data_IF_566585449405
#
_entry.id   IF_566585449405
#
_cell.length_a   1.000
_cell.length_b   1.000
_cell.length_c   1.000
_cell.angle_alpha   90.00
_cell.angle_beta   90.00
_cell.angle_gamma   90.00
#
_symmetry.space_group_name_H-M   'P 1'
#
loop_
_entity.id
_entity.type
_entity.pdbx_description
1 polymer ?
#
# COMPACT_ATOMS: atom_id res chain seq x y z
N UNK A 1 -8.75 -4.99 -5.70
CA UNK A 1 -7.80 -5.67 -6.29
C UNK A 1 -7.57 -6.49 -7.07
N UNK A 2 -6.48 -6.66 -7.81
CA UNK A 2 -6.43 -7.49 -9.20
C UNK A 2 -6.28 -8.80 -8.62
N UNK A 3 -6.23 -9.95 -8.80
CA UNK A 3 -5.43 -11.45 -8.25
C UNK A 3 -4.70 -11.60 -8.98
N UNK A 4 -3.19 -12.08 -8.15
CA UNK A 4 -2.12 -12.70 -8.95
C UNK A 4 -1.54 -11.23 -9.59
N UNK A 5 -1.66 -10.14 -8.71
CA UNK A 5 -1.22 -8.65 -9.11
C UNK A 5 0.59 -8.60 -8.64
N UNK A 6 1.23 -9.74 -7.68
CA UNK A 6 2.18 -9.87 -7.07
C UNK A 6 3.22 -10.61 -8.42
N UNK A 7 2.53 -11.22 -9.11
CA UNK A 7 3.27 -12.01 -10.27
C UNK A 7 3.62 -11.20 -11.49
N UNK A 8 3.89 -10.34 -11.41
CA UNK A 8 4.04 -8.78 -12.77
C UNK A 8 5.38 -9.35 -13.38
N UNK A 9 6.38 -10.11 -12.62
CA UNK A 9 7.49 -10.58 -13.19
C UNK A 9 8.44 -12.02 -12.77
N UNK A 10 9.12 -12.42 -13.37
CA UNK A 10 9.63 -13.69 -13.24
C UNK A 10 10.54 -13.17 -12.31
N UNK A 11 10.92 -14.22 -10.94
CA UNK A 11 11.89 -14.39 -9.88
C UNK A 11 13.07 -15.59 -10.65
N UNK A 12 12.53 -16.70 -10.92
CA UNK A 12 13.54 -17.74 -11.37
C UNK A 12 12.89 -17.80 -13.29
N UNK A 13 14.35 -18.80 -13.61
CA UNK A 13 13.46 -18.98 -14.98
C UNK A 13 12.17 -20.02 -14.74
N UNK A 14 11.76 -19.98 -16.10
CA UNK A 14 10.37 -20.82 -16.33
C UNK A 14 9.15 -20.12 -15.36
N UNK A 15 9.35 -19.40 -14.62
CA UNK A 15 7.99 -19.06 -14.10
C UNK A 15 7.05 -18.10 -14.74
N UNK A 16 5.60 -18.84 -14.37
CA UNK A 16 4.84 -17.65 -15.43
C UNK A 16 4.69 -16.54 -14.86
N UNK A 17 4.43 -15.63 -15.53
CA UNK A 17 3.99 -14.12 -15.13
C UNK A 17 2.16 -14.04 -15.32
N UNK A 18 1.68 -14.73 -14.36
CA UNK A 18 -0.19 -15.01 -14.06
C UNK A 18 -0.57 -13.73 -13.83
N UNK A 19 0.26 -12.63 -13.78
CA UNK A 19 -0.50 -11.51 -13.65
C UNK A 19 -1.39 -10.92 -15.22
N UNK A 20 -0.24 -11.18 -16.19
CA UNK A 20 -0.98 -11.24 -17.57
C UNK A 20 -1.76 -12.11 -18.10
N UNK A 21 -1.22 -13.48 -17.86
CA UNK A 21 -2.66 -14.48 -17.63
C UNK A 21 -3.75 -14.12 -17.44
N UNK A 22 -4.24 -13.28 -16.34
CA UNK A 22 -5.08 -12.61 -15.79
C UNK A 22 -5.96 -11.50 -16.64
N UNK A 23 -4.82 -10.93 -17.27
CA UNK A 23 -5.44 -9.52 -17.88
C UNK A 23 -5.80 -10.02 -19.63
N UNK A 24 -5.09 -11.27 -19.67
CA UNK A 24 -5.71 -11.96 -21.04
C UNK A 24 -6.78 -12.33 -21.19
N UNK A 25 -7.06 -13.21 -19.91
CA UNK A 25 -8.70 -13.97 -19.74
C UNK A 25 -9.18 -12.70 -19.83
N UNK A 26 -9.23 -11.69 -19.02
CA UNK A 26 -10.56 -10.60 -18.70
C UNK A 26 -10.48 -10.45 -20.19
N UNK A 27 -9.41 -9.69 -21.03
CA UNK A 27 -9.73 -10.10 -22.65
C UNK A 27 -10.30 -10.55 -23.53
N UNK A 28 -10.20 -11.85 -23.03
CA UNK A 28 -11.02 -12.92 -23.65
C UNK A 28 -12.34 -12.85 -23.71
N UNK A 29 -12.48 -12.61 -22.27
CA UNK A 29 -14.02 -12.83 -21.77
C UNK A 29 -14.73 -11.22 -22.20
N UNK A 30 -14.07 -10.58 -22.86
CA UNK A 30 -14.62 -9.33 -23.67
C UNK A 30 -14.67 -7.99 -22.71
N UNK A 31 -13.84 -7.96 -21.90
CA UNK A 31 -13.47 -6.74 -21.05
C UNK A 31 -12.85 -5.73 -22.01
N UNK A 32 -13.44 -4.78 -22.49
CA UNK A 32 -13.53 -3.44 -23.32
C UNK A 32 -12.42 -2.86 -22.65
N UNK A 33 -12.45 -2.40 -21.24
CA UNK A 33 -11.65 -1.85 -19.91
C UNK A 33 -11.88 -2.02 -18.75
N UNK A 34 -10.88 -1.46 -17.78
CA UNK A 34 -10.34 -2.03 -16.98
C UNK A 34 -9.76 -1.15 -15.84
N UNK A 35 -10.46 -1.31 -14.87
CA UNK A 35 -10.61 -0.13 -13.53
C UNK A 35 -9.91 -0.52 -12.22
N UNK A 36 -8.93 -0.27 -11.86
CA UNK A 36 -8.04 -1.17 -10.29
C UNK A 36 -7.91 0.15 -9.87
N UNK A 37 -7.81 -0.32 -8.27
CA UNK A 37 -6.91 0.77 -7.41
C UNK A 37 -5.71 -0.36 -6.92
N UNK A 38 -4.23 0.37 -6.72
CA UNK A 38 -3.71 0.11 -6.46
C UNK A 38 -2.66 -1.21 -7.15
N UNK A 39 -2.73 -1.56 -8.14
CA UNK A 39 -1.73 -2.33 -8.74
C UNK A 39 -0.57 -2.23 -7.56
N UNK A 40 -0.11 -3.56 -7.80
CA UNK A 40 1.04 -4.19 -6.95
C UNK A 40 1.86 -3.36 -8.12
N UNK A 41 2.32 -3.39 -9.22
CA UNK A 41 3.20 -2.67 -9.83
C UNK A 41 2.51 -2.21 -11.16
N UNK A 42 2.33 -0.81 -11.29
CA UNK A 42 2.18 0.17 -12.21
C UNK A 42 2.70 -0.04 -13.69
N UNK A 43 3.45 -1.10 -13.60
CA UNK A 43 3.68 -1.55 -15.27
C UNK A 43 2.97 -2.81 -15.70
N UNK A 44 2.11 -3.25 -14.75
CA UNK A 44 1.14 -4.32 -14.74
C UNK A 44 0.16 -3.72 -15.65
N UNK A 45 -0.45 -2.07 -15.94
CA UNK A 45 -1.40 -1.78 -17.15
C UNK A 45 -1.28 -2.29 -18.42
N UNK A 46 0.56 -2.33 -19.12
CA UNK A 46 0.81 -2.46 -20.01
C UNK A 46 0.44 -4.27 -20.30
N UNK A 47 0.13 -5.08 -19.37
CA UNK A 47 -0.34 -6.21 -19.71
C UNK A 47 -1.89 -6.16 -20.24
N UNK A 48 -2.76 -5.34 -20.43
CA UNK A 48 -3.98 -4.87 -21.00
C UNK A 48 -3.71 -4.23 -22.48
N UNK A 49 -4.47 -5.43 -23.27
CA UNK A 49 -4.58 -4.65 -24.58
C UNK A 49 -6.10 -3.72 -24.73
N UNK A 50 -5.70 -2.81 -24.15
CA UNK A 50 -6.95 -1.83 -24.03
C UNK A 50 -6.60 -0.80 -22.66
N UNK A 51 -8.07 0.28 -22.27
CA UNK A 51 -7.91 0.92 -21.73
C UNK A 51 -7.61 0.57 -20.39
N UNK A 52 -6.58 0.91 -18.96
CA UNK A 52 -6.50 0.54 -17.96
C UNK A 52 -6.03 1.90 -17.02
N UNK A 53 -7.85 1.99 -16.47
CA UNK A 53 -7.74 3.47 -15.10
C UNK A 53 -6.75 2.65 -13.61
N UNK A 54 -5.49 3.20 -13.71
CA UNK A 54 -5.21 2.75 -12.31
C UNK A 54 -5.84 3.64 -11.40
N UNK A 55 -6.51 3.57 -10.31
CA UNK A 55 -6.75 4.37 -9.42
C UNK A 55 -5.54 4.21 -7.87
N UNK A 56 -5.56 5.02 -7.48
CA UNK A 56 -4.84 5.00 -5.84
C UNK A 56 -5.65 5.72 -5.04
N UNK A 57 -5.62 5.16 -4.00
CA UNK A 57 -6.45 5.18 -3.03
C UNK A 57 -5.62 5.51 -1.67
N UNK A 58 -4.55 5.74 -1.84
CA UNK A 58 -3.73 7.06 -1.10
C UNK A 58 -4.32 8.41 -0.71
N UNK A 59 -5.15 9.01 -1.10
CA UNK A 59 -5.34 10.58 -0.59
C UNK A 59 -6.76 10.13 0.19
N UNK A 60 -7.05 9.17 0.16
CA UNK A 60 -8.30 8.37 1.25
C UNK A 60 -7.77 8.00 1.95
N UNK A 61 -6.72 8.00 2.59
CA UNK A 61 -6.02 6.85 3.37
C UNK A 61 -4.75 7.97 4.02
N UNK A 62 -4.42 9.23 3.27
CA UNK A 62 -4.04 10.36 4.13
C UNK A 62 -4.46 10.90 4.28
N UNK A 63 -6.10 11.98 4.07
CA UNK A 63 -6.95 12.29 4.98
C UNK A 63 -7.00 11.64 5.82
N UNK A 64 -7.31 10.60 6.23
CA UNK A 64 -7.41 10.06 7.32
C UNK A 64 -6.58 10.14 8.37
N UNK A 65 -5.22 9.93 7.89
CA UNK A 65 -4.05 9.84 9.06
C UNK A 65 -4.10 11.50 9.18
N UNK A 66 -4.15 12.61 8.52
CA UNK A 66 -3.96 13.47 8.53
C UNK A 66 -4.99 14.05 9.74
N UNK A 67 -6.08 14.01 9.68
CA UNK A 67 -7.48 13.94 10.82
C UNK A 67 -7.10 13.50 11.99
N UNK A 68 -6.82 12.08 11.89
CA UNK A 68 -6.38 11.31 12.84
C UNK A 68 -4.79 11.91 13.80
N UNK A 69 -3.69 12.88 13.15
CA UNK A 69 -2.80 13.18 13.63
C UNK A 69 -2.53 14.80 13.34
N UNK A 70 -3.69 15.42 13.28
CA UNK A 70 -3.84 17.26 13.28
C UNK A 70 -3.09 17.60 13.95
N UNK A 71 -2.87 17.38 14.97
CA UNK A 71 -2.26 18.47 15.78
C UNK A 71 -0.61 17.90 16.03
N UNK A 72 -0.17 16.91 15.20
CA UNK A 72 0.61 16.06 15.85
C UNK A 72 1.87 15.51 14.56
N UNK A 73 0.90 16.20 13.43
CA UNK A 73 1.71 15.86 11.78
C UNK A 73 3.48 15.88 11.89
N UNK A 74 4.49 16.94 12.77
CA UNK A 74 5.83 17.48 12.31
C UNK A 74 6.27 15.83 13.36
N UNK A 75 5.47 15.07 14.30
CA UNK A 75 6.13 13.87 15.09
C UNK A 75 5.75 12.63 14.11
N UNK A 76 4.94 12.80 12.98
CA UNK A 76 5.03 11.68 11.90
C UNK A 76 6.04 11.57 11.46
N UNK A 77 6.15 9.87 11.48
CA UNK A 77 7.66 9.70 10.48
C UNK A 77 6.97 8.33 9.46
N UNK A 78 7.14 8.66 8.25
CA UNK A 78 6.41 7.53 7.22
C UNK A 78 7.54 6.47 7.38
N UNK A 79 7.06 5.09 6.93
CA UNK A 79 7.49 4.26 7.02
C UNK A 79 7.61 3.20 6.04
N UNK A 80 8.69 2.79 5.18
CA UNK A 80 7.87 1.77 4.51
C UNK A 80 8.55 -0.20 5.03
N UNK A 81 8.07 -0.80 4.83
CA UNK A 81 8.15 -2.10 5.20
C UNK A 81 9.57 -2.68 4.53
N UNK A 82 10.24 -1.95 3.50
CA UNK A 82 11.04 -2.66 2.96
C UNK A 82 11.59 -1.56 1.84
N UNK A 83 13.02 -1.76 1.63
CA UNK A 83 13.73 -0.89 0.38
C UNK A 83 13.01 -0.83 -0.84
N UNK A 84 11.73 -1.70 -1.50
CA UNK A 84 10.75 -1.66 -2.69
C UNK A 84 10.20 -0.70 -2.39
N UNK A 85 10.00 -0.14 -1.45
CA UNK A 85 8.37 0.64 -1.37
C UNK A 85 8.97 1.96 -1.26
N UNK A 86 10.08 2.54 -0.84
CA UNK A 86 10.56 3.90 -0.39
C UNK A 86 9.71 4.87 -0.92
N UNK A 87 9.82 5.02 -2.86
CA UNK A 87 9.09 6.20 -3.13
C UNK A 87 7.86 6.43 -2.92
N UNK A 88 7.54 4.80 -2.90
CA UNK A 88 5.60 4.91 -2.18
C UNK A 88 5.69 5.72 -0.78
N UNK A 89 6.43 5.51 0.27
CA UNK A 89 6.15 6.13 1.58
C UNK A 89 6.95 7.79 1.08
N UNK A 90 8.13 8.00 0.22
CA UNK A 90 8.13 9.37 -0.10
C UNK A 90 6.85 10.10 -0.72
N UNK A 91 6.39 9.36 -1.48
CA UNK A 91 4.98 10.55 -1.59
C UNK A 91 3.63 10.64 -1.10
N UNK A 92 3.75 9.18 0.28
CA UNK A 92 3.27 9.60 2.11
C UNK A 92 3.55 10.98 2.65
N UNK A 93 5.13 10.21 2.66
CA UNK A 93 5.67 12.01 3.60
C UNK A 93 5.59 13.19 2.84
N UNK A 94 5.50 13.64 1.83
CA UNK A 94 5.05 14.55 0.89
C UNK A 94 3.85 14.79 1.39
N UNK A 95 3.05 14.36 1.09
CA UNK A 95 1.39 14.56 1.53
C UNK A 95 1.18 15.10 3.09
N UNK A 96 1.70 14.06 3.94
CA UNK A 96 1.51 14.69 4.93
C UNK A 96 2.09 15.74 5.81
N UNK A 97 3.10 17.03 4.87
CA UNK A 97 3.66 17.93 5.08
C UNK A 97 5.60 18.03 5.51
N UNK A 98 6.09 16.31 4.80
CA UNK A 98 6.91 16.66 4.36
C UNK A 98 7.86 16.24 5.81
N UNK A 99 7.38 15.23 6.19
CA UNK A 99 8.01 14.56 8.16
C UNK A 99 8.90 13.59 7.50
N UNK A 100 9.64 12.90 8.41
CA UNK A 100 10.51 12.15 7.91
C UNK A 100 10.43 10.77 7.60
N UNK A 101 11.19 10.45 6.78
CA UNK A 101 11.01 8.52 5.71
C UNK A 101 12.05 8.28 6.66
N UNK A 102 11.29 7.09 6.71
CA UNK A 102 12.08 5.88 7.29
C UNK A 102 11.74 4.44 6.60
N UNK A 103 12.49 3.45 6.21
CA UNK A 103 12.40 1.52 5.96
C UNK A 103 13.07 0.87 6.89
N UNK A 104 12.24 -0.40 6.95
CA UNK A 104 13.13 -1.50 7.36
C UNK A 104 13.79 -2.27 6.38
N UNK A 105 14.95 -1.80 6.42
CA UNK A 105 16.10 -2.72 6.24
C UNK A 105 16.05 -4.13 6.32
N UNK A 106 15.61 -5.09 4.97
CA UNK A 106 16.18 -6.58 5.61
C UNK A 106 17.49 -7.22 4.90
N UNK A 107 18.40 -7.64 6.27
CA UNK A 107 19.43 -8.33 5.81
C UNK A 107 19.69 -9.77 6.09
N UNK A 108 19.55 -10.48 4.71
CA UNK A 108 20.15 -11.66 4.55
C UNK A 108 21.16 -12.13 4.36
N UNK A 109 21.90 -12.41 5.54
CA UNK A 109 23.16 -13.15 5.85
C UNK A 109 23.28 -14.51 4.49
N UNK A 110 24.17 -14.09 3.48
CA UNK A 110 24.19 -15.03 2.51
C UNK A 110 24.72 -15.95 2.87
N UNK A 111 25.89 -16.18 3.98
CA UNK A 111 26.90 -16.81 4.14
C UNK A 111 26.31 -18.16 5.62
N UNK A 112 25.20 -17.64 6.14
CA UNK A 112 24.47 -18.70 7.04
C UNK A 112 23.25 -19.10 6.48
N UNK A 113 22.68 -20.10 5.65
CA UNK A 113 21.47 -20.26 5.60
C UNK A 113 20.51 -20.67 6.97
N UNK A 114 19.19 -20.24 7.25
CA UNK A 114 19.16 -20.33 8.56
C UNK A 114 19.36 -19.55 9.63
N UNK A 115 19.89 -18.49 8.96
CA UNK A 115 20.12 -17.71 10.50
C UNK A 115 19.14 -16.72 10.55
N UNK A 116 18.83 -15.88 11.50
CA UNK A 116 17.89 -14.65 11.55
C UNK A 116 18.30 -13.32 10.83
N UNK A 117 17.05 -13.06 9.98
CA UNK A 117 17.30 -12.09 9.21
C UNK A 117 17.24 -10.76 10.51
N UNK A 118 18.79 -10.25 10.26
CA UNK A 118 18.27 -8.55 11.49
C UNK A 118 17.99 -7.86 10.32
N UNK A 119 16.86 -7.30 10.54
CA UNK A 119 15.93 -6.25 10.47
C UNK A 119 16.54 -5.25 11.21
N UNK A 120 17.11 -3.94 10.57
CA UNK A 120 17.22 -2.46 11.26
C UNK A 120 16.34 -1.64 10.72
N UNK A 121 15.55 -0.49 10.82
CA UNK A 121 15.32 0.41 10.55
C UNK A 121 16.37 1.32 10.40
N UNK A 122 16.33 2.25 8.83
CA UNK A 122 17.36 3.11 8.42
C UNK A 122 16.06 4.68 8.38
N UNK A 123 16.19 5.73 8.61
CA UNK A 123 15.52 6.91 9.38
C UNK A 123 15.20 6.75 10.90
N UNK A 124 15.12 8.28 10.98
CA UNK A 124 14.91 8.52 12.36
C UNK A 124 13.40 8.30 13.09
N UNK A 125 13.37 7.38 14.01
CA UNK A 125 11.74 6.76 14.28
C UNK A 125 11.84 6.88 15.61
N UNK A 126 12.74 7.50 16.50
CA UNK A 126 13.28 7.61 17.73
C UNK A 126 11.41 8.91 18.20
N UNK A 127 10.84 8.23 19.31
CA UNK A 127 10.04 9.33 19.69
C UNK A 127 8.98 9.99 18.55
N UNK A 128 8.81 9.12 17.50
CA UNK A 128 7.82 9.32 16.75
C UNK A 128 6.81 8.30 16.37
N UNK A 129 5.52 8.67 16.13
CA UNK A 129 4.22 7.73 15.54
C UNK A 129 4.89 7.95 14.18
N UNK A 130 5.09 6.54 13.85
CA UNK A 130 5.40 6.13 12.77
C UNK A 130 3.63 5.51 11.93
N UNK A 131 3.77 5.83 10.62
CA UNK A 131 2.88 5.23 9.83
C UNK A 131 3.77 4.78 8.81
N UNK A 132 3.34 3.16 9.14
CA UNK A 132 4.08 1.88 8.74
C UNK A 132 2.80 1.38 7.15
N UNK A 133 3.36 1.84 5.47
CA UNK A 133 2.53 1.93 4.60
C UNK A 133 2.68 1.13 3.76
N UNK A 134 1.97 0.37 2.97
CA UNK A 134 1.76 -0.84 2.43
C UNK A 134 0.85 -0.81 1.21
N UNK A 135 1.26 -1.68 0.10
CA UNK A 135 -0.12 -1.68 -0.81
C UNK A 135 -1.18 -2.95 -0.01
N UNK A 136 -0.50 -3.59 0.41
CA UNK A 136 -1.52 -4.86 0.49
C UNK A 136 -1.22 -5.77 2.16
N UNK A 137 -1.74 -6.45 2.51
CA UNK A 137 -1.41 -6.97 3.82
C UNK A 137 -1.96 -8.62 3.17
N UNK A 138 -1.23 -9.60 3.00
CA UNK A 138 -1.87 -10.98 3.07
C UNK A 138 -1.24 -11.65 4.30
N UNK A 139 -0.26 -12.51 4.49
CA UNK A 139 -0.22 -12.87 6.00
C UNK A 139 0.02 -12.06 7.02
N UNK A 140 0.62 -11.07 6.73
CA UNK A 140 0.67 -10.16 7.75
C UNK A 140 1.97 -10.13 8.56
N UNK A 141 3.24 -10.98 7.86
CA UNK A 141 4.49 -11.49 8.53
C UNK A 141 5.37 -10.52 8.15
N UNK A 142 5.13 -9.73 7.54
CA UNK A 142 5.93 -8.29 6.87
C UNK A 142 5.63 -7.47 8.04
N UNK A 143 4.75 -7.28 7.89
CA UNK A 143 4.70 -5.94 8.57
C UNK A 143 4.28 -5.84 9.97
N UNK A 144 4.02 -7.26 10.59
CA UNK A 144 4.49 -7.70 12.11
C UNK A 144 5.49 -7.66 12.56
N UNK A 145 6.97 -8.22 11.53
CA UNK A 145 8.07 -7.94 11.63
C UNK A 145 8.62 -6.53 11.88
N UNK A 146 8.24 -5.41 11.15
CA UNK A 146 8.33 -4.24 10.76
C UNK A 146 8.16 -3.48 11.91
N UNK A 147 6.51 -3.87 12.97
CA UNK A 147 6.30 -3.29 13.48
C UNK A 147 6.99 -3.56 14.98
N UNK A 148 7.55 -4.54 15.59
CA UNK A 148 8.70 -5.46 16.01
C UNK A 148 9.67 -4.13 16.20
N UNK A 149 10.64 -4.38 14.87
CA UNK A 149 12.01 -3.36 14.50
C UNK A 149 11.58 -1.74 15.13
N UNK A 150 10.61 -1.59 14.23
CA UNK A 150 10.02 0.02 14.38
C UNK A 150 9.72 0.29 16.12
N UNK A 151 9.51 -0.52 17.10
CA UNK A 151 9.54 -0.58 18.69
C UNK A 151 10.64 -0.90 19.13
N UNK A 152 11.29 -1.61 18.64
CA UNK A 152 12.92 -1.72 19.21
C UNK A 152 14.07 -0.49 19.23
N UNK A 153 13.54 0.33 17.55
CA UNK A 153 14.22 1.07 17.65
C UNK A 153 13.33 2.76 18.34
N UNK A 154 12.51 2.76 19.32
CA UNK A 154 12.46 3.52 19.99
C UNK A 154 11.03 4.67 19.41
N UNK A 155 10.08 3.66 18.56
CA UNK A 155 8.83 4.60 17.64
C UNK A 155 8.14 4.58 18.90
N UNK A 156 7.19 5.48 19.07
CA UNK A 156 6.41 6.03 20.15
C UNK A 156 5.30 5.24 19.84
N UNK A 157 4.60 5.28 18.81
CA UNK A 157 3.11 4.47 18.09
C UNK A 157 3.86 4.01 16.63
N UNK A 158 3.04 3.04 16.38
CA UNK A 158 3.20 2.84 15.14
C UNK A 158 1.68 2.40 14.75
N UNK A 159 1.50 3.19 13.64
CA UNK A 159 0.04 2.98 12.61
C UNK A 159 0.49 2.31 11.09
N UNK A 160 -0.74 1.06 11.34
CA UNK A 160 -0.37 0.79 10.13
C UNK A 160 -1.28 1.25 9.11
N UNK A 161 -1.17 1.32 7.79
CA UNK A 161 -1.84 1.55 6.55
C UNK A 161 -1.40 0.61 5.03
N UNK A 162 -2.68 0.47 4.76
CA UNK A 162 -2.76 -0.46 3.61
C UNK A 162 -3.77 -0.26 2.73
N UNK A 163 -3.86 -0.64 1.55
CA UNK A 163 -5.31 -0.15 0.56
C UNK A 163 -5.72 -1.67 0.70
N UNK A 164 -5.08 -2.89 0.47
CA UNK A 164 -5.75 -4.38 0.47
C UNK A 164 -5.28 -5.16 1.80
N UNK A 165 -6.83 -5.62 1.80
CA UNK A 165 -6.99 -6.18 3.47
C UNK A 165 -7.13 -7.67 2.76
N UNK A 166 -6.01 -8.75 2.68
CA UNK A 166 -6.44 -9.88 2.12
C UNK A 166 -6.79 -10.81 3.41
N UNK A 167 -5.42 -10.49 4.44
CA UNK A 167 -5.75 -11.06 6.04
C UNK A 167 -6.03 -12.86 5.68
N UNK A 168 -4.77 -13.52 4.90
CA UNK A 168 -4.95 -14.78 4.80
C UNK A 168 -4.36 -15.46 5.79
N UNK A 169 -4.79 -16.34 6.30
CA UNK A 169 -4.13 -17.26 7.10
C UNK A 169 -4.17 -16.95 8.58
N UNK A 170 -3.04 -16.54 9.29
CA UNK A 170 -2.75 -16.24 10.65
C UNK A 170 -2.63 -14.58 10.38
N UNK A 171 -2.94 -13.84 9.93
CA UNK A 171 -2.52 -12.20 9.73
C UNK A 171 -3.51 -11.72 10.63
N UNK A 172 -4.57 -11.80 11.64
CA UNK A 172 -5.37 -11.41 11.89
C UNK A 172 -4.93 -11.43 13.41
N UNK A 173 -4.32 -12.94 13.68
CA UNK A 173 -3.33 -12.84 14.80
C UNK A 173 -2.41 -11.87 15.41
N UNK A 174 -1.65 -12.19 13.89
CA UNK A 174 -0.12 -11.51 13.98
C UNK A 174 -0.19 -9.73 14.02
N UNK A 175 -1.71 -9.28 13.87
CA UNK A 175 -1.34 -7.95 13.21
C UNK A 175 -2.15 -7.78 14.59
N UNK A 176 -2.84 -7.85 15.27
CA UNK A 176 -3.39 -7.97 16.69
C UNK A 176 -1.76 -8.25 18.01
N UNK A 177 -0.69 -9.02 17.86
CA UNK A 177 -0.15 -9.30 18.47
C UNK A 177 1.48 -8.61 18.09
N UNK A 178 1.11 -7.78 16.92
CA UNK A 178 2.12 -7.04 16.01
C UNK A 178 3.00 -5.43 17.49
N UNK A 179 1.74 -5.26 17.62
CA UNK A 179 1.44 -4.35 18.70
C UNK A 179 1.59 -2.37 18.21
N UNK A 180 0.99 -3.19 16.54
CA UNK A 180 0.39 -1.85 16.05
C UNK A 180 -0.86 -0.98 17.28
N UNK A 181 -0.84 0.38 16.94
CA UNK A 181 -1.70 0.54 17.57
C UNK A 181 -3.49 1.06 17.15
N UNK A 182 -2.58 0.77 15.28
CA UNK A 182 -4.27 0.32 14.50
C UNK A 182 -3.58 0.41 13.41
N UNK A 183 -4.63 -0.47 12.70
CA UNK A 183 -4.17 -0.98 10.91
C UNK A 183 -5.86 -0.41 10.55
N UNK A 184 -5.27 0.43 9.19
CA UNK A 184 -6.02 1.01 8.67
C UNK A 184 -6.14 0.53 7.21
N UNK A 185 -7.48 -0.16 6.80
CA UNK A 185 -7.51 -0.52 5.55
C UNK A 185 -8.30 -0.07 4.84
N UNK A 186 -8.67 -0.50 3.21
CA UNK A 186 -10.02 0.04 2.28
C UNK A 186 -10.79 -1.06 2.67
N UNK A 187 -12.03 -0.53 2.37
CA UNK A 187 -13.04 -1.68 1.56
C UNK A 187 -12.59 -2.67 0.06
N UNK A 188 -11.39 -2.19 -0.38
CA UNK A 188 -11.17 -3.13 -1.57
C UNK A 188 -11.18 -4.49 -1.84
N UNK A 189 -10.94 -5.19 -0.63
CA UNK A 189 -11.64 -6.57 -0.43
C UNK A 189 -12.26 -6.78 0.60
N UNK A 190 -13.88 -7.15 0.43
CA UNK A 190 -14.16 -7.72 1.76
C UNK A 190 -13.73 -8.15 3.02
N UNK A 191 -13.87 -7.36 4.12
CA UNK A 191 -13.34 -8.04 5.07
C UNK A 191 -14.56 -8.40 6.03
N UNK A 192 -14.64 -9.73 6.15
CA UNK A 192 -15.96 -10.43 7.01
C UNK A 192 -15.69 -10.13 8.37
N UNK A 193 -16.52 -10.46 8.83
CA UNK A 193 -17.10 -9.94 10.23
C UNK A 193 -15.97 -10.61 11.46
N UNK A 194 -15.55 -11.89 11.02
CA UNK A 194 -14.76 -12.50 11.92
C UNK A 194 -13.29 -11.85 11.49
N UNK A 195 -13.19 -11.02 11.13
CA UNK A 195 -11.54 -10.91 10.75
C UNK A 195 -11.78 -9.18 11.07
N UNK A 196 -12.67 -9.11 11.88
CA UNK A 196 -12.54 -7.37 12.64
C UNK A 196 -12.25 -7.44 13.92
N UNK A 197 -12.02 -6.34 14.61
CA UNK A 197 -11.18 -6.05 15.98
C UNK A 197 -11.17 -4.70 16.32
N UNK A 198 -11.13 -4.52 17.25
CA UNK A 198 -11.22 -2.83 17.75
C UNK A 198 -10.19 -1.92 17.42
N UNK A 199 -8.94 -2.83 16.71
CA UNK A 199 -7.72 -1.92 16.33
C UNK A 199 -7.45 -2.15 15.01
N UNK A 200 -9.19 -2.38 14.31
CA UNK A 200 -9.29 -2.47 12.77
C UNK A 200 -10.06 -1.32 12.00
N UNK A 201 -9.55 -0.21 11.07
CA UNK A 201 -10.55 1.02 10.51
C UNK A 201 -10.60 0.38 9.43
N UNK A 202 -11.32 0.46 8.52
CA UNK A 202 -11.65 0.06 7.59
C UNK A 202 -12.39 1.37 6.61
N UNK A 203 -12.10 1.88 5.79
CA UNK A 203 -12.18 3.22 4.70
C UNK A 203 -13.22 2.70 3.85
N UNK A 204 -13.93 3.74 3.25
CA UNK A 204 -14.60 2.97 1.98
C UNK A 204 -14.14 3.91 1.18
N UNK A 205 -13.67 2.76 -0.17
CA UNK A 205 -13.31 3.52 -0.96
C UNK A 205 -14.33 3.85 -2.43
N UNK A 206 -15.90 3.61 -1.86
CA UNK A 206 -16.63 3.31 -3.33
C UNK A 206 -16.96 4.98 -3.28
N UNK A 207 -16.86 6.24 -2.72
CA UNK A 207 -16.56 7.39 -3.53
C UNK A 207 -15.63 7.58 -4.65
N UNK A 208 -14.52 7.36 -4.68
CA UNK A 208 -13.34 7.71 -5.60
C UNK A 208 -14.44 6.44 -6.75
N UNK A 209 -14.58 5.10 -6.28
CA UNK A 209 -14.88 4.84 -7.29
C UNK A 209 -16.13 4.83 -8.41
N UNK A 210 -17.20 5.73 -7.92
CA UNK A 210 -18.17 6.13 -8.06
C UNK A 210 -17.62 7.83 -9.36
N UNK A 211 -16.83 8.16 -8.53
CA UNK A 211 -16.24 9.24 -9.26
C UNK A 211 -15.15 8.90 -10.76
N UNK A 212 -14.60 8.13 -10.51
CA UNK A 212 -14.05 7.38 -11.88
C UNK A 212 -15.24 6.83 -12.75
N UNK A 213 -15.86 6.22 -12.34
CA UNK A 213 -17.06 5.47 -13.12
C UNK A 213 -17.78 6.57 -13.80
N UNK A 214 -18.34 7.77 -12.74
CA UNK A 214 -19.01 8.54 -14.06
C UNK A 214 -17.94 9.36 -14.16
N UNK A 215 -16.71 9.72 -14.57
CA UNK A 215 -15.75 10.03 -15.57
C UNK A 215 -15.77 9.24 -16.62
N UNK A 216 -15.68 8.06 -16.59
CA UNK A 216 -15.54 7.07 -17.68
C UNK A 216 -16.96 7.19 -19.01
N UNK A 217 -18.32 7.19 -17.72
CA UNK A 217 -19.18 7.50 -18.33
C UNK A 217 -19.48 9.04 -19.55
N UNK A 218 -18.90 9.98 -18.76
CA UNK A 218 -19.15 11.23 -19.18
C UNK A 218 -17.94 11.77 -20.30
N UNK A 219 -16.59 10.84 -20.54
CA UNK A 219 -15.96 11.20 -21.64
C UNK A 219 -15.23 11.66 -20.93
N UNK A 220 -14.97 11.93 -19.66
CA UNK A 220 -13.57 13.30 -18.58
C UNK A 220 -12.61 12.55 -18.78
N UNK A 221 -11.81 12.88 -17.61
CA UNK A 221 -10.79 12.63 -17.15
C UNK A 221 -10.87 12.10 -15.62
N UNK A 222 -10.53 10.47 -15.90
CA UNK A 222 -10.16 9.32 -14.35
C UNK A 222 -8.93 10.66 -14.22
N UNK A 223 -8.00 10.85 -14.76
CA UNK A 223 -6.71 11.53 -14.26
C UNK A 223 -6.97 12.89 -13.09
N UNK A 224 -7.78 13.81 -13.82
CA UNK A 224 -8.42 14.81 -12.97
C UNK A 224 -8.55 14.86 -11.35
N UNK A 225 -9.23 13.35 -11.43
CA UNK A 225 -9.52 13.13 -10.08
C UNK A 225 -7.80 13.20 -8.91
N UNK A 226 -7.33 12.94 -9.52
CA UNK A 226 -5.79 13.27 -8.34
C UNK A 226 -5.29 14.08 -8.05
N UNK A 227 -5.48 15.22 -9.62
CA UNK A 227 -4.83 16.54 -10.09
C UNK A 227 -5.69 17.22 -9.03
N UNK A 228 -6.62 17.14 -8.05
CA UNK A 228 -7.28 18.13 -7.20
C UNK A 228 -7.03 18.04 -5.62
N UNK A 229 -5.63 17.80 -5.75
CA UNK A 229 -4.84 18.25 -4.36
C UNK A 229 -3.97 19.13 -4.73
N UNK A 230 -3.75 20.26 -3.98
CA UNK A 230 -2.94 21.11 -4.89
C UNK A 230 -1.32 21.69 -5.06
N UNK A 231 -0.82 20.57 -5.02
CA UNK A 231 0.41 20.50 -4.55
C UNK A 231 1.49 19.60 -5.62
N UNK A 232 0.43 19.33 -6.63
CA UNK A 232 0.94 19.15 -8.68
C UNK A 232 1.74 19.43 -9.59
N UNK A 233 1.65 21.24 -9.00
CA UNK A 233 1.57 21.68 -10.38
C UNK A 233 3.43 21.86 -10.28
N UNK A 234 3.94 20.77 -10.60
CA UNK A 234 5.91 21.00 -11.18
C UNK A 234 5.77 19.50 -11.91
N UNK A 235 5.34 18.61 -11.61
CA UNK A 235 5.71 17.59 -12.30
C UNK A 235 4.71 16.59 -12.75
N UNK A 236 5.07 16.68 -13.74
CA UNK A 236 3.57 15.72 -14.30
C UNK A 236 4.19 13.97 -13.93
N UNK A 237 2.93 13.32 -13.73
CA UNK A 237 2.57 11.58 -13.47
C UNK A 237 3.84 11.15 -14.62
N UNK A 238 4.92 11.33 -14.80
CA UNK A 238 5.83 10.93 -15.39
C UNK A 238 5.91 8.93 -14.93
N UNK A 239 5.51 8.44 -15.00
CA UNK A 239 5.62 6.86 -15.39
C UNK A 239 6.61 6.43 -14.62
N UNK A 240 6.77 5.87 -13.26
CA UNK A 240 8.05 4.92 -12.83
C UNK A 240 7.07 3.82 -12.13
#
# INVERSE_FOLDING_TARGET
LLGYSRQDKKHRGREPISCRLVFDLLKTAGADRIMSVDLHAAQSQGFFDGPVDHLVAMPVLVDYIRDRFSNQLDNVAVVSPDAGRIRVAEQWAQRLGGGPLAFVHKTRDITRPNQAVANRVVGDVEGKDCVLVDDLIDTAGTIAGACSVLKDAGAKSVTVVATHGVLSGPAVERLKNSGAREVVLTDTVPIPEEKRWDGLTVLSIAPLLASAIRAVFEDGSVAELFDTYPEHHGQGFLFA
#
